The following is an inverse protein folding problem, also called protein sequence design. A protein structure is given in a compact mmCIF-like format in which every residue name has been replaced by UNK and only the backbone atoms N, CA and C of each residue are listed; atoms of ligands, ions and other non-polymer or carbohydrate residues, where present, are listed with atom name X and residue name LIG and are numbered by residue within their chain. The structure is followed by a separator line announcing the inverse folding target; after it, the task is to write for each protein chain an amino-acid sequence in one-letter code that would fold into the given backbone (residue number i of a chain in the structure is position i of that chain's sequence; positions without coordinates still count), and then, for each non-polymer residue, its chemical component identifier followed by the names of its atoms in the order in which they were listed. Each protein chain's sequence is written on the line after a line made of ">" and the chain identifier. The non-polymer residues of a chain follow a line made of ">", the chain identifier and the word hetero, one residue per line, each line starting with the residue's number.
data_IF_204268125770
#
_entry.id   IF_204268125770
#
_cell.length_a   1.000
_cell.length_b   1.000
_cell.length_c   1.000
_cell.angle_alpha   90.00
_cell.angle_beta   90.00
_cell.angle_gamma   90.00
#
_symmetry.space_group_name_H-M   'P 1'
#
loop_
_entity.id
_entity.type
_entity.pdbx_description
1 polymer ?
#
# COMPACT_ATOMS: atom_id res chain seq x y z
N UNK A 1 3.47 -6.44 22.98
CA UNK A 1 2.19 -7.30 21.91
C UNK A 1 1.80 -5.74 20.80
N UNK A 2 2.27 -6.16 20.14
CA UNK A 2 1.81 -4.58 18.96
C UNK A 2 1.64 -5.32 17.52
N UNK A 3 0.68 -6.09 17.49
CA UNK A 3 -0.10 -6.63 16.01
C UNK A 3 -0.89 -7.62 16.03
N UNK A 4 -1.60 -7.48 16.85
CA UNK A 4 -3.17 -7.86 17.45
C UNK A 4 -3.39 -7.98 15.95
N UNK A 5 -4.38 -8.77 14.76
CA UNK A 5 -4.86 -8.67 13.51
C UNK A 5 -6.14 -9.80 13.64
N UNK A 6 -6.01 -10.97 14.55
CA UNK A 6 -7.15 -11.88 14.92
C UNK A 6 -7.11 -12.01 15.98
N UNK A 7 -8.36 -12.59 16.36
CA UNK A 7 -9.02 -13.17 17.36
C UNK A 7 -8.37 -14.16 18.21
N UNK A 8 -7.27 -14.80 17.68
CA UNK A 8 -6.67 -15.57 18.48
C UNK A 8 -5.09 -14.86 19.00
N UNK A 9 -4.79 -13.81 18.39
CA UNK A 9 -3.95 -12.95 18.98
C UNK A 9 -4.38 -12.01 20.10
N UNK A 10 -5.55 -11.60 20.09
CA UNK A 10 -6.32 -11.46 21.41
C UNK A 10 -6.67 -12.03 22.02
N UNK A 11 -7.27 -13.20 21.87
CA UNK A 11 -7.34 -14.19 22.84
C UNK A 11 -5.76 -14.65 23.77
N UNK A 12 -4.99 -14.39 23.19
CA UNK A 12 -3.73 -14.89 23.89
C UNK A 12 -3.48 -13.98 25.19
N UNK A 13 -4.13 -12.41 24.42
CA UNK A 13 -3.71 -11.69 25.62
C UNK A 13 -4.74 -11.45 26.64
N UNK A 14 -6.13 -12.19 26.40
CA UNK A 14 -6.97 -12.79 27.56
C UNK A 14 -6.75 -13.22 28.48
N UNK A 15 -5.58 -14.61 27.97
CA UNK A 15 -5.32 -16.12 28.92
C UNK A 15 -4.20 -15.06 29.67
N UNK A 16 -3.43 -14.47 28.93
CA UNK A 16 -2.23 -13.65 30.08
C UNK A 16 -2.87 -12.68 31.09
N UNK A 17 -4.32 -12.94 31.10
CA UNK A 17 -4.85 -11.69 32.20
C UNK A 17 -5.30 -10.27 32.20
N UNK A 18 -5.40 -9.69 30.83
CA UNK A 18 -5.51 -8.69 30.52
C UNK A 18 -7.41 -8.32 30.81
N UNK A 19 -7.80 -7.35 30.87
CA UNK A 19 -9.19 -7.00 30.56
C UNK A 19 -9.22 -6.70 29.26
N UNK A 20 -8.44 -5.95 28.81
CA UNK A 20 -9.01 -5.37 27.45
C UNK A 20 -7.28 -5.40 26.23
N UNK A 21 -7.71 -5.33 25.50
CA UNK A 21 -6.97 -5.34 23.82
C UNK A 21 -7.06 -3.89 23.28
N UNK A 22 -5.44 -3.46 22.96
CA UNK A 22 -6.16 -2.41 21.62
C UNK A 22 -5.43 -3.18 20.55
N UNK A 23 -6.04 -2.71 19.80
CA UNK A 23 -6.20 -3.12 18.09
C UNK A 23 -6.35 -2.12 17.11
N UNK A 24 -4.58 -1.42 16.33
CA UNK A 24 -4.75 -0.45 15.72
C UNK A 24 -4.42 -0.64 14.35
N UNK A 25 -3.55 -1.57 13.71
CA UNK A 25 -3.36 -1.13 12.70
C UNK A 25 -4.65 -1.90 11.66
N UNK A 26 -4.89 -3.13 12.50
CA UNK A 26 -6.43 -3.92 11.86
C UNK A 26 -7.60 -2.90 11.69
N UNK A 27 -7.40 -2.25 12.28
CA UNK A 27 -8.88 -1.54 12.01
C UNK A 27 -8.79 -0.37 11.25
N UNK A 28 -7.53 0.27 10.90
CA UNK A 28 -7.03 1.27 9.52
C UNK A 28 -7.28 0.72 8.77
N UNK A 29 -7.20 -0.52 8.24
CA UNK A 29 -7.73 -1.69 7.37
C UNK A 29 -8.90 -2.13 7.35
N UNK A 30 -9.44 -2.16 8.18
CA UNK A 30 -10.70 -3.11 8.69
C UNK A 30 -11.49 -2.00 9.80
N UNK A 31 -12.48 -1.06 9.62
CA UNK A 31 -12.85 -0.26 10.32
C UNK A 31 -14.10 -0.81 11.08
N UNK A 32 -14.66 -2.46 10.09
CA UNK A 32 -15.37 -3.15 10.74
C UNK A 32 -14.84 -4.43 11.39
N UNK A 33 -13.90 -4.46 11.86
CA UNK A 33 -12.86 -5.27 12.61
C UNK A 33 -13.25 -6.01 13.37
N UNK A 34 -13.74 -5.58 14.48
CA UNK A 34 -15.08 -6.69 15.13
C UNK A 34 -15.89 -7.69 14.76
N UNK A 35 -16.73 -7.08 13.96
CA UNK A 35 -17.84 -8.01 13.11
C UNK A 35 -16.85 -8.74 12.42
N UNK A 36 -15.81 -8.82 12.15
CA UNK A 36 -15.60 -9.59 10.83
C UNK A 36 -14.34 -10.92 11.99
N UNK A 37 -13.73 -10.64 12.96
CA UNK A 37 -13.32 -11.03 13.93
C UNK A 37 -14.27 -11.87 14.68
N UNK A 38 -15.21 -11.53 14.74
CA UNK A 38 -17.19 -12.23 15.96
C UNK A 38 -17.35 -13.52 14.77
N UNK A 39 -17.22 -13.17 13.56
CA UNK A 39 -18.02 -13.64 12.43
C UNK A 39 -16.88 -15.27 11.95
N UNK A 40 -15.65 -14.89 12.89
CA UNK A 40 -14.30 -15.87 12.67
C UNK A 40 -13.53 -15.51 11.71
N UNK A 41 -13.76 -14.59 10.71
CA UNK A 41 -12.74 -14.01 9.60
C UNK A 41 -11.08 -14.17 9.97
N UNK A 42 -10.60 -14.76 9.44
CA UNK A 42 -9.32 -14.56 9.53
C UNK A 42 -8.51 -13.52 8.29
N UNK A 43 -7.79 -12.56 8.57
CA UNK A 43 -7.84 -11.33 8.08
C UNK A 43 -6.00 -11.40 7.65
N UNK A 44 -6.23 -10.42 6.34
CA UNK A 44 -4.37 -10.31 6.28
C UNK A 44 -4.37 -9.00 6.36
N UNK A 45 -3.34 -8.20 7.00
CA UNK A 45 -2.69 -6.39 6.94
C UNK A 45 -2.66 -6.29 5.58
N UNK A 46 -3.71 -5.63 5.08
CA UNK A 46 -4.04 -5.11 3.77
C UNK A 46 -4.50 -3.90 3.22
N UNK A 47 -4.28 -2.97 2.89
CA UNK A 47 -4.66 -1.55 2.48
C UNK A 47 -4.74 -1.75 0.74
N UNK A 48 -5.40 -2.37 0.01
CA UNK A 48 -5.73 -1.32 -1.46
C UNK A 48 -5.20 0.09 -1.62
N UNK A 49 -4.28 0.29 -2.70
CA UNK A 49 -3.81 1.61 -3.08
C UNK A 49 -4.90 2.66 -3.24
N UNK A 50 -6.44 2.15 -3.84
CA UNK A 50 -7.44 3.27 -4.37
C UNK A 50 -8.13 3.56 -3.03
N UNK A 51 -8.09 2.80 -2.11
CA UNK A 51 -9.07 2.46 -1.23
C UNK A 51 -9.09 3.82 0.03
N UNK A 52 -7.80 4.43 0.09
CA UNK A 52 -7.54 5.50 1.30
C UNK A 52 -8.60 6.77 1.13
N UNK A 53 -9.66 6.78 0.32
CA UNK A 53 -10.62 7.94 0.57
C UNK A 53 -11.99 6.93 1.13
N UNK A 54 -12.06 5.49 0.43
CA UNK A 54 -12.94 5.28 1.22
C UNK A 54 -13.13 5.44 2.79
N UNK A 55 -11.77 4.37 2.92
CA UNK A 55 -11.51 4.39 4.36
C UNK A 55 -11.15 5.73 5.07
N UNK A 56 -11.72 7.26 4.35
CA UNK A 56 -11.19 8.12 5.34
C UNK A 56 -9.76 8.29 6.22
N UNK A 57 -8.95 7.69 5.66
CA UNK A 57 -6.77 7.74 5.99
C UNK A 57 -6.71 9.33 5.50
N UNK A 58 -6.45 9.51 7.14
CA UNK A 58 -5.31 11.21 6.63
C UNK A 58 -4.33 11.08 5.96
N UNK A 59 -4.06 11.86 5.05
CA UNK A 59 -2.67 12.03 4.48
C UNK A 59 -0.98 11.89 5.23
N UNK A 60 -1.33 12.38 6.08
CA UNK A 60 -0.34 12.06 7.37
C UNK A 60 -0.39 10.43 7.65
N UNK A 61 -1.10 9.60 7.97
CA UNK A 61 -1.07 8.65 8.33
C UNK A 61 -1.06 7.97 7.20
N UNK A 62 -1.67 8.21 6.02
CA UNK A 62 -1.22 7.21 4.59
C UNK A 62 0.66 7.30 4.43
N UNK A 63 1.02 8.46 4.67
CA UNK A 63 2.54 8.13 4.51
C UNK A 63 3.45 7.56 5.60
N UNK A 64 2.55 7.21 6.88
CA UNK A 64 3.49 6.32 7.96
C UNK A 64 3.84 5.53 7.60
N UNK A 65 5.17 5.00 7.79
CA UNK A 65 5.62 4.15 6.99
C UNK A 65 4.85 2.83 7.63
N UNK A 66 4.26 2.08 9.10
CA UNK A 66 3.67 0.80 9.11
C UNK A 66 2.74 0.60 8.32
N UNK A 67 1.98 2.26 7.85
CA UNK A 67 1.08 1.80 7.10
C UNK A 67 1.31 1.80 5.68
N UNK A 68 2.02 2.27 5.12
CA UNK A 68 2.44 2.64 4.05
C UNK A 68 3.15 1.03 3.77
N UNK A 69 3.50 -0.31 4.68
CA UNK A 69 4.26 -1.21 4.43
C UNK A 69 2.65 -2.28 4.29
N UNK A 70 1.66 -1.42 4.77
CA UNK A 70 0.46 -2.44 4.56
C UNK A 70 -0.26 -1.93 3.22
N UNK A 71 0.02 -1.19 2.91
CA UNK A 71 -0.55 -0.33 1.14
C UNK A 71 -0.09 -1.31 -0.16
N UNK A 72 -1.17 -2.34 -0.99
CA UNK A 72 -0.68 -2.80 -2.43
C UNK A 72 -1.23 -2.22 -3.55
N UNK A 73 -0.47 -2.18 -4.13
CA UNK A 73 -0.97 -1.65 -5.71
C UNK A 73 -1.77 -2.63 -6.61
N UNK A 74 -3.03 -2.82 -6.23
CA UNK A 74 -4.18 -3.43 -7.12
C UNK A 74 -4.13 -2.97 -8.54
N UNK A 75 -3.31 -1.87 -8.91
CA UNK A 75 -4.05 -0.64 -10.26
C UNK A 75 -3.72 -1.68 -11.62
N UNK A 76 -3.28 -3.02 -11.38
CA UNK A 76 -3.31 -3.74 -12.42
C UNK A 76 -3.74 -5.06 -12.51
N UNK A 77 -4.57 -5.33 -11.82
CA UNK A 77 -5.77 -6.54 -11.58
C UNK A 77 -6.25 -6.95 -13.53
N UNK A 78 -6.81 -5.86 -13.40
CA UNK A 78 -8.47 -5.89 -14.77
C UNK A 78 -7.67 -5.83 -16.24
N UNK A 79 -6.17 -5.28 -16.11
CA UNK A 79 -5.38 -5.22 -17.33
C UNK A 79 -5.52 -6.65 -17.76
N UNK A 80 -6.52 -7.37 -18.63
CA UNK A 80 -5.97 -8.90 -19.62
C UNK A 80 -4.92 -8.47 -20.29
N UNK A 81 -3.46 -8.69 -19.67
CA UNK A 81 -2.05 -8.23 -20.80
C UNK A 81 -2.40 -9.16 -21.70
N UNK A 82 -2.37 -9.23 -22.94
CA UNK A 82 -2.06 -9.65 -24.00
C UNK A 82 -0.75 -10.28 -24.71
N UNK A 83 -0.20 -10.65 -24.19
CA UNK A 83 1.67 -11.04 -24.93
C UNK A 83 1.62 -10.92 -26.32
N UNK A 84 1.94 -9.57 -26.76
CA UNK A 84 2.02 -9.93 -28.20
C UNK A 84 2.23 -8.15 -28.73
N UNK A 85 2.71 -7.94 -28.03
CA UNK A 85 3.73 -6.53 -28.94
C UNK A 85 3.89 -4.90 -27.65
N UNK A 86 4.97 -5.43 -27.42
CA UNK A 86 5.69 -3.96 -26.65
C UNK A 86 6.62 -3.38 -27.93
N UNK A 87 6.36 -2.41 -28.37
CA UNK A 87 7.48 -2.36 -29.49
C UNK A 87 7.81 -0.67 -28.78
N UNK A 88 8.98 -0.63 -28.10
CA UNK A 88 9.80 0.17 -27.37
C UNK A 88 10.15 1.08 -28.57
N UNK A 89 9.73 2.55 -28.74
CA UNK A 89 10.30 3.12 -29.93
C UNK A 89 10.82 4.86 -28.91
N UNK A 90 12.37 4.12 -28.62
CA UNK A 90 13.12 4.88 -28.05
C UNK A 90 13.89 5.93 -29.07
N UNK A 91 12.91 7.57 -29.25
CA UNK A 91 13.49 8.45 -29.51
C UNK A 91 14.44 8.78 -29.58
N UNK A 92 15.50 8.62 -30.05
CA UNK A 92 16.85 9.73 -29.88
C UNK A 92 16.64 10.78 -30.03
N UNK A 93 16.75 11.55 -29.44
CA UNK A 93 16.49 13.37 -29.74
C UNK A 93 17.89 13.64 -30.44
N UNK A 94 17.98 14.05 -31.74
CA UNK A 94 18.95 14.28 -32.12
C UNK A 94 18.95 16.20 -31.93
N UNK A 95 19.77 16.78 -30.92
CA UNK A 95 19.96 18.36 -31.02
C UNK A 95 21.35 18.93 -30.90
N UNK A 96 21.51 19.09 -32.70
CA UNK A 96 22.16 19.96 -33.52
C UNK A 96 21.96 21.01 -33.49
N UNK A 97 23.06 21.90 -32.87
CA UNK A 97 23.41 23.32 -33.55
C UNK A 97 23.98 24.18 -32.20
N UNK A 98 25.16 24.82 -33.20
CA UNK A 98 25.53 26.08 -33.98
C UNK A 98 26.91 26.33 -34.06
N UNK A 99 27.07 26.68 -35.52
CA UNK A 99 28.51 26.73 -36.01
C UNK A 99 28.95 28.74 -34.84
N UNK A 100 30.06 28.97 -36.03
CA UNK A 100 30.20 30.32 -35.36
C UNK A 100 31.85 30.79 -34.71
N UNK A 101 32.82 30.49 -35.48
CA UNK A 101 34.15 31.22 -36.07
C UNK A 101 34.83 32.10 -34.62
N UNK A 102 36.45 31.81 -34.65
CA UNK A 102 37.10 33.23 -34.54
C UNK A 102 38.61 32.30 -34.40
N UNK A 103 39.95 33.17 -34.90
CA UNK A 103 40.80 32.53 -35.06
C UNK A 103 41.92 33.08 -34.00
N UNK A 104 43.38 31.86 -33.97
CA UNK A 104 43.95 32.00 -33.73
C UNK A 104 45.13 32.28 -32.74
N UNK A 105 46.19 32.27 -31.74
CA UNK A 105 47.32 32.93 -32.53
C UNK A 105 48.65 32.14 -32.88
#
# INVERSE_FOLDING_TARGET
>A
MAGVVNAEDAEQGLDHGYDLIAVGRACIAYPDWTDRVADGENLELFIDSTRREALRIPEPLWRFSLVEAMIRDMSMGDAKFKPGVFVESVQVQDEGRRAGDSRQP
#
